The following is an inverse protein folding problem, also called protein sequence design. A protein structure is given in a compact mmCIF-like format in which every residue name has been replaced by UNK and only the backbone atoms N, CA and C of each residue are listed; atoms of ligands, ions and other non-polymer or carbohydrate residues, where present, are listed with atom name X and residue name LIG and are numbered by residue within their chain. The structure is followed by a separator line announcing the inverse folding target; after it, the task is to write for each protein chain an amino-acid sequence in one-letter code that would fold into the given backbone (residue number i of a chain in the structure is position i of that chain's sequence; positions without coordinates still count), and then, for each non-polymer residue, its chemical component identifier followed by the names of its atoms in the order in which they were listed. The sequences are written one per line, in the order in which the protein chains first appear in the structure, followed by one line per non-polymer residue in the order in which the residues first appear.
data_IF_456323546176
#
_entry.id   IF_456323546176
#
_cell.length_a   1.000
_cell.length_b   1.000
_cell.length_c   1.000
_cell.angle_alpha   90.00
_cell.angle_beta   90.00
_cell.angle_gamma   90.00
#
_symmetry.space_group_name_H-M   'P 1'
#
loop_
_entity.id
_entity.type
_entity.pdbx_description
1 polymer ?
#
# COMPACT_ATOMS: atom_id res chain seq x y z
N UNK A 1 10.52 17.55 -16.34
CA UNK A 1 10.86 17.43 -17.96
C UNK A 1 9.34 16.36 -18.53
N UNK A 2 9.51 16.50 -19.75
CA UNK A 2 8.33 15.84 -20.32
C UNK A 2 9.06 14.78 -21.15
N UNK A 3 8.68 13.16 -21.00
CA UNK A 3 9.20 12.55 -22.27
C UNK A 3 8.29 11.30 -22.48
N UNK A 4 8.55 10.91 -24.14
CA UNK A 4 7.76 10.37 -25.06
C UNK A 4 8.61 8.82 -25.34
N UNK A 5 7.40 8.16 -25.40
CA UNK A 5 7.95 6.33 -25.52
C UNK A 5 6.99 5.82 -26.49
N UNK A 6 7.33 5.28 -27.50
CA UNK A 6 6.67 4.50 -28.58
C UNK A 6 6.43 3.28 -28.76
N UNK A 7 7.14 2.51 -27.93
CA UNK A 7 7.99 1.24 -27.80
C UNK A 7 6.65 0.20 -27.72
N UNK A 8 6.12 0.64 -26.76
CA UNK A 8 4.87 -0.11 -26.59
C UNK A 8 4.96 -0.87 -25.25
N UNK A 9 6.18 -0.70 -23.93
CA UNK A 9 6.48 -1.31 -23.16
C UNK A 9 7.69 -0.36 -22.53
N UNK A 10 6.93 1.24 -21.47
CA UNK A 10 8.07 1.67 -21.24
C UNK A 10 7.98 1.53 -19.87
N UNK A 11 9.27 2.08 -19.04
CA UNK A 11 9.74 1.63 -17.86
C UNK A 11 10.35 2.90 -17.51
N UNK A 12 9.85 3.12 -16.09
CA UNK A 12 9.93 4.85 -15.40
C UNK A 12 10.31 4.79 -13.85
N UNK A 13 11.76 5.06 -14.12
CA UNK A 13 12.07 5.16 -12.23
C UNK A 13 11.80 6.38 -11.82
N UNK A 14 10.78 6.25 -10.66
CA UNK A 14 11.07 7.72 -9.72
C UNK A 14 11.60 7.37 -8.72
N UNK A 15 13.09 8.64 -8.52
CA UNK A 15 13.45 8.91 -7.47
C UNK A 15 12.93 10.31 -6.74
N UNK A 16 11.87 10.98 -6.99
CA UNK A 16 11.52 11.94 -6.18
C UNK A 16 10.20 11.95 -5.92
N UNK A 17 10.06 12.48 -4.54
CA UNK A 17 8.49 12.64 -4.06
C UNK A 17 7.82 13.64 -5.19
N UNK A 18 6.59 13.16 -4.78
CA UNK A 18 5.43 14.30 -5.88
C UNK A 18 4.70 13.04 -6.66
N UNK A 19 3.75 14.58 -7.45
CA UNK A 19 2.96 13.87 -8.25
C UNK A 19 3.38 13.62 -9.87
N UNK A 20 3.51 12.18 -10.40
CA UNK A 20 3.61 11.93 -11.53
C UNK A 20 2.42 11.80 -12.13
N UNK A 21 2.74 12.42 -13.77
CA UNK A 21 1.49 12.31 -14.46
C UNK A 21 2.14 11.30 -16.06
N UNK A 22 1.51 10.32 -16.24
CA UNK A 22 1.46 10.07 -17.68
C UNK A 22 0.33 9.84 -18.29
N UNK A 23 0.65 10.84 -19.85
CA UNK A 23 -0.65 10.21 -20.49
C UNK A 23 -0.44 9.66 -22.15
N UNK A 24 -0.77 9.07 -22.47
CA UNK A 24 -0.90 8.77 -24.00
C UNK A 24 -1.20 10.53 -25.10
N UNK A 25 -0.37 10.71 -25.82
CA UNK A 25 -0.99 12.14 -26.32
C UNK A 25 -1.59 12.08 -27.90
N UNK A 26 -1.40 10.66 -28.38
CA UNK A 26 -1.78 9.89 -29.26
C UNK A 26 -3.66 10.20 -29.42
N UNK A 27 -4.23 11.20 -30.29
CA UNK A 27 -5.43 11.71 -30.78
C UNK A 27 -6.65 10.19 -30.18
N UNK A 28 -7.19 10.93 -28.94
CA UNK A 28 -8.48 9.11 -28.42
C UNK A 28 -7.94 8.72 -27.56
N UNK A 29 -6.37 8.38 -26.74
CA UNK A 29 -5.78 7.34 -25.84
C UNK A 29 -6.70 8.23 -24.57
N UNK A 30 -5.85 9.60 -24.38
CA UNK A 30 -6.25 10.28 -22.99
C UNK A 30 -7.48 10.13 -22.93
N UNK A 31 -8.37 10.53 -23.57
CA UNK A 31 -9.74 10.86 -23.08
C UNK A 31 -10.61 9.13 -23.14
N UNK A 32 -10.16 8.75 -23.58
CA UNK A 32 -10.55 7.23 -23.34
C UNK A 32 -9.66 6.11 -22.45
N UNK A 33 -8.94 6.60 -21.33
CA UNK A 33 -8.60 6.30 -20.33
C UNK A 33 -6.98 5.89 -19.97
N UNK A 34 -6.30 6.38 -21.27
CA UNK A 34 -4.78 6.02 -21.73
C UNK A 34 -4.12 6.96 -20.54
N UNK A 35 -4.23 7.00 -19.67
CA UNK A 35 -3.21 8.28 -18.57
C UNK A 35 -3.24 7.17 -16.76
N UNK A 36 -2.19 7.65 -16.37
CA UNK A 36 -1.92 7.27 -14.68
C UNK A 36 -1.37 8.35 -14.19
N UNK A 37 -2.09 8.80 -13.16
CA UNK A 37 -0.82 9.54 -11.83
C UNK A 37 -0.62 8.64 -10.62
N UNK A 38 0.48 8.96 -10.26
CA UNK A 38 1.87 8.00 -9.49
C UNK A 38 1.89 9.53 -8.41
N UNK A 39 1.56 8.75 -7.54
CA UNK A 39 2.04 9.93 -6.19
C UNK A 39 3.13 8.70 -5.77
N UNK A 40 4.19 9.65 -5.66
CA UNK A 40 5.18 9.31 -4.95
C UNK A 40 5.29 9.56 -3.48
N UNK A 41 5.61 9.08 -2.62
CA UNK A 41 5.82 9.60 -0.98
C UNK A 41 7.33 9.37 -0.71
N UNK A 42 8.24 10.29 -0.13
CA UNK A 42 9.42 9.82 0.90
C UNK A 42 8.71 8.48 2.00
N UNK A 43 9.46 7.36 1.90
CA UNK A 43 9.16 6.24 3.05
C UNK A 43 9.70 7.01 4.48
N UNK A 44 8.98 7.81 5.04
CA UNK A 44 8.34 7.29 6.09
C UNK A 44 8.25 5.62 6.66
N UNK A 45 9.43 4.93 6.61
CA UNK A 45 9.23 3.28 7.23
C UNK A 45 8.29 2.92 7.08
N UNK A 46 7.41 2.34 6.03
CA UNK A 46 6.65 0.92 5.72
C UNK A 46 6.97 -0.20 4.33
N UNK A 47 7.86 -0.53 4.15
CA UNK A 47 7.88 -1.03 3.04
C UNK A 47 6.17 -1.96 3.39
N UNK A 48 5.21 -1.91 2.18
CA UNK A 48 4.41 -2.89 1.52
C UNK A 48 4.65 -3.27 0.45
N UNK A 49 6.04 -3.42 -0.03
CA UNK A 49 5.98 -4.48 -1.12
C UNK A 49 4.86 -5.07 -1.51
N UNK A 50 4.36 -5.11 -2.87
CA UNK A 50 3.25 -6.21 -3.27
C UNK A 50 3.63 -7.57 -3.05
N UNK A 51 2.51 -8.14 -2.06
CA UNK A 51 2.90 -9.52 -2.09
C UNK A 51 1.92 -9.96 -2.80
N UNK A 52 2.38 -11.09 -4.13
CA UNK A 52 1.97 -12.40 -4.67
C UNK A 52 1.42 -12.59 -3.50
N UNK A 53 0.37 -13.24 -3.75
CA UNK A 53 -0.60 -14.60 -2.32
C UNK A 53 0.62 -15.78 -2.95
N UNK A 54 1.09 -15.88 -1.75
CA UNK A 54 1.84 -16.93 -1.49
C UNK A 54 2.21 -17.50 -0.03
N UNK A 55 1.05 -18.27 0.66
CA UNK A 55 1.43 -19.09 1.82
C UNK A 55 1.92 -18.65 2.86
N UNK A 56 0.58 -18.05 4.10
CA UNK A 56 0.70 -17.61 5.34
C UNK A 56 1.36 -18.54 6.28
N UNK A 57 2.88 -18.63 6.32
CA UNK A 57 3.38 -19.03 7.33
C UNK A 57 4.24 -18.02 8.55
N UNK A 58 3.24 -17.41 8.60
CA UNK A 58 3.73 -16.34 9.88
C UNK A 58 4.62 -16.75 11.22
N UNK A 59 5.54 -16.38 11.18
CA UNK A 59 6.44 -16.33 12.48
C UNK A 59 7.19 -15.10 12.47
N UNK A 60 6.82 -14.59 14.07
CA UNK A 60 7.30 -13.16 14.80
C UNK A 60 6.88 -12.02 14.38
N UNK A 61 5.95 -11.46 15.72
CA UNK A 61 7.23 -10.65 16.54
C UNK A 61 6.84 -9.98 17.74
N UNK A 62 7.00 -10.54 18.89
CA UNK A 62 7.58 -9.57 19.72
C UNK A 62 6.82 -9.33 21.38
N UNK A 63 7.40 -8.08 21.88
CA UNK A 63 8.45 -8.80 22.95
C UNK A 63 8.87 -8.86 23.92
N UNK A 64 9.69 -9.33 24.54
CA UNK A 64 10.13 -9.86 26.02
C UNK A 64 10.42 -8.51 26.91
N UNK A 65 9.53 -8.45 27.39
CA UNK A 65 9.36 -7.33 28.80
C UNK A 65 8.59 -8.01 29.91
N UNK A 66 8.60 -8.78 30.45
CA UNK A 66 8.14 -10.02 31.82
C UNK A 66 7.02 -8.70 32.75
N UNK A 67 5.70 -8.87 32.68
CA UNK A 67 4.79 -8.26 33.75
C UNK A 67 4.21 -9.35 34.28
N UNK A 68 4.27 -9.65 35.56
CA UNK A 68 4.12 -11.28 36.11
C UNK A 68 2.76 -10.79 37.00
N UNK A 69 1.58 -11.71 36.27
CA UNK A 69 0.75 -13.04 37.40
C UNK A 69 -0.45 -11.60 38.10
N UNK A 70 -1.78 -11.83 37.57
CA UNK A 70 -2.84 -11.91 38.53
C UNK A 70 -3.85 -11.23 38.27
N UNK A 71 -5.08 -11.18 38.61
CA UNK A 71 -5.43 -12.38 38.96
C UNK A 71 -7.22 -13.27 38.02
N UNK A 72 -7.42 -13.74 37.71
CA UNK A 72 -8.51 -13.86 37.07
C UNK A 72 -10.21 -14.17 38.23
N UNK A 73 -11.11 -13.39 38.03
CA UNK A 73 -12.59 -13.85 38.08
C UNK A 73 -13.70 -13.10 37.63
N UNK A 74 -14.93 -13.44 37.27
CA UNK A 74 -15.92 -12.89 36.78
C UNK A 74 -16.28 -12.38 35.17
N UNK A 75 -16.64 -13.12 34.32
CA UNK A 75 -18.30 -14.33 34.18
C UNK A 75 -19.09 -12.74 33.77
N UNK A 76 -19.21 -12.74 32.42
CA UNK A 76 -20.72 -12.93 32.19
C UNK A 76 -21.39 -11.35 32.02
N UNK A 77 -22.62 -11.80 30.79
CA UNK A 77 -22.83 -10.09 30.65
C UNK A 77 -23.21 -9.23 29.47
N UNK A 78 -23.34 -9.34 28.51
CA UNK A 78 -24.69 -8.52 27.36
C UNK A 78 -24.49 -7.52 27.04
N UNK A 79 -24.41 -7.13 26.20
CA UNK A 79 -25.10 -5.78 25.50
C UNK A 79 -24.74 -5.89 23.99
N UNK A 80 -25.14 -6.25 23.07
CA UNK A 80 -27.00 -6.12 22.14
C UNK A 80 -26.62 -4.69 21.89
N UNK A 81 -26.60 -4.65 20.55
CA UNK A 81 -27.20 -3.50 19.51
C UNK A 81 -27.17 -2.36 19.86
N UNK A 82 -26.38 -1.48 18.83
CA UNK A 82 -26.51 -0.35 18.15
C UNK A 82 -27.13 0.03 16.99
N UNK A 83 -28.26 0.59 17.23
CA UNK A 83 -29.64 0.49 16.68
C UNK A 83 -29.22 0.65 15.17
#
# INVERSE_FOLDING_TARGET
SLSNDDSGATTVTLTMAGVHYFICDVTGHCPNGMKLTVTVTVAGGSTTGGTVPTGASGVSRGPAVSAAVAAAEGALVALALFS
#
